data_IF_894175896876
#
_entry.id   IF_894175896876
#
_cell.length_a   1.000
_cell.length_b   1.000
_cell.length_c   1.000
_cell.angle_alpha   90.00
_cell.angle_beta   90.00
_cell.angle_gamma   90.00
#
_symmetry.space_group_name_H-M   'P 1'
#
loop_
_entity.id
_entity.type
_entity.pdbx_description
1 polymer ?
#
# COMPACT_ATOMS: atom_id res chain seq x y z
N UNK A 1 -4.79 -22.03 40.26
CA UNK A 1 -4.68 -22.23 38.95
C UNK A 1 -3.83 -20.44 37.91
N UNK A 2 -3.10 -20.93 37.92
CA UNK A 2 -1.34 -20.36 37.56
C UNK A 2 -1.79 -19.47 36.43
N UNK A 3 -1.71 -17.99 36.35
CA UNK A 3 -1.55 -17.21 35.80
C UNK A 3 0.05 -17.31 35.65
N UNK A 4 0.53 -18.06 34.11
CA UNK A 4 1.57 -18.18 33.29
C UNK A 4 1.50 -17.60 32.04
N UNK A 5 1.30 -17.02 32.06
CA UNK A 5 0.97 -16.58 30.80
C UNK A 5 1.66 -15.24 30.30
N UNK A 6 2.73 -14.66 31.20
CA UNK A 6 3.24 -13.28 31.49
C UNK A 6 4.68 -13.78 31.35
N UNK A 7 5.34 -14.59 30.43
CA UNK A 7 7.03 -14.75 29.88
C UNK A 7 7.22 -14.53 28.54
N UNK A 8 7.49 -13.57 27.55
CA UNK A 8 7.34 -13.60 26.09
C UNK A 8 7.59 -12.27 25.58
N UNK A 9 7.51 -11.20 26.43
CA UNK A 9 8.19 -9.48 25.84
C UNK A 9 9.25 -8.97 25.78
N UNK A 10 10.21 -9.78 26.93
CA UNK A 10 11.24 -9.27 27.72
C UNK A 10 12.35 -10.18 27.09
N UNK A 11 12.22 -10.89 25.85
CA UNK A 11 13.51 -11.79 25.62
C UNK A 11 13.46 -11.52 24.02
N UNK A 12 12.44 -10.48 22.97
CA UNK A 12 12.78 -10.17 22.46
C UNK A 12 13.51 -9.23 21.69
N UNK A 13 13.76 -8.07 22.90
CA UNK A 13 15.31 -7.16 22.69
C UNK A 13 16.54 -7.64 22.22
N UNK A 14 16.90 -9.00 22.95
CA UNK A 14 18.39 -9.62 23.13
C UNK A 14 18.05 -10.83 22.81
N UNK A 15 17.34 -11.43 22.13
CA UNK A 15 17.37 -13.19 21.54
C UNK A 15 18.67 -12.67 20.40
N UNK A 16 19.42 -13.67 19.84
CA UNK A 16 19.78 -13.86 18.80
C UNK A 16 19.79 -13.67 17.63
N UNK A 17 18.54 -13.86 17.49
CA UNK A 17 18.02 -13.40 15.94
C UNK A 17 17.73 -11.65 15.97
N UNK A 18 17.10 -11.11 17.24
CA UNK A 18 17.12 -9.32 16.84
C UNK A 18 18.18 -8.87 16.77
N UNK A 19 19.44 -9.32 17.21
CA UNK A 19 20.60 -8.86 17.36
C UNK A 19 21.48 -9.01 15.52
N UNK A 20 20.73 -10.05 14.58
CA UNK A 20 21.27 -10.56 13.85
C UNK A 20 20.40 -9.95 12.83
N UNK A 21 19.39 -9.34 12.49
CA UNK A 21 18.45 -8.46 12.29
C UNK A 21 18.66 -7.27 12.74
N UNK A 22 18.92 -6.34 13.50
CA UNK A 22 19.92 -5.34 13.64
C UNK A 22 21.06 -5.20 12.94
N UNK A 23 22.09 -6.52 13.25
CA UNK A 23 23.23 -6.25 12.11
C UNK A 23 22.77 -6.45 10.35
N UNK A 24 22.05 -6.87 10.47
CA UNK A 24 21.58 -6.83 8.65
C UNK A 24 21.21 -5.64 8.49
N UNK A 25 20.01 -4.88 9.21
CA UNK A 25 19.89 -3.65 8.84
C UNK A 25 21.36 -2.53 9.23
N UNK A 26 22.58 -2.93 10.36
CA UNK A 26 23.15 -1.91 9.80
C UNK A 26 24.63 -2.30 9.01
N UNK A 27 24.22 -3.31 8.49
CA UNK A 27 25.13 -3.93 6.86
C UNK A 27 25.49 -2.54 6.41
N UNK A 28 26.83 -2.27 5.80
CA UNK A 28 27.12 -1.69 4.82
C UNK A 28 26.50 -1.58 3.88
N UNK A 29 25.77 -0.31 3.07
CA UNK A 29 25.55 -0.20 1.43
C UNK A 29 26.51 -0.23 0.68
N UNK A 30 26.64 -0.81 -0.54
CA UNK A 30 27.46 -0.62 -1.19
C UNK A 30 27.07 0.87 -2.03
N UNK A 31 28.11 1.92 -1.97
CA UNK A 31 28.14 3.03 -3.10
C UNK A 31 27.37 3.14 -3.53
N UNK A 32 26.21 4.33 -3.79
CA UNK A 32 25.48 4.67 -4.82
C UNK A 32 25.73 4.41 -5.99
N UNK A 33 26.59 4.64 -6.69
CA UNK A 33 27.29 4.10 -7.82
C UNK A 33 27.06 2.45 -8.30
N UNK A 34 27.76 1.96 -7.11
CA UNK A 34 27.28 0.38 -6.92
C UNK A 34 26.06 -0.24 -7.58
N UNK A 35 25.44 0.57 -6.28
CA UNK A 35 23.89 0.06 -6.53
C UNK A 35 23.74 0.34 -7.86
N UNK A 36 23.46 1.80 -8.49
CA UNK A 36 22.99 1.88 -9.60
C UNK A 36 23.75 0.92 -11.24
N UNK A 37 24.83 0.28 -10.79
CA UNK A 37 25.68 -0.65 -11.98
C UNK A 37 25.24 -1.63 -11.68
N UNK A 38 24.84 -2.44 -10.66
CA UNK A 38 24.27 -3.55 -10.19
C UNK A 38 22.90 -3.90 -10.60
N UNK A 39 22.24 -2.69 -10.63
CA UNK A 39 20.49 -2.74 -11.04
C UNK A 39 20.73 -2.50 -12.60
N UNK A 40 21.95 -2.27 -13.54
CA UNK A 40 21.60 -1.78 -14.69
C UNK A 40 22.48 -3.20 -15.58
N UNK A 41 23.11 -3.68 -14.53
CA UNK A 41 23.89 -5.05 -15.14
C UNK A 41 22.47 -6.39 -15.04
N UNK A 42 22.14 -6.26 -14.13
CA UNK A 42 20.90 -7.24 -14.24
C UNK A 42 19.97 -6.56 -15.08
N UNK A 43 20.15 -5.26 -15.84
CA UNK A 43 18.95 -4.95 -16.41
C UNK A 43 17.65 -4.76 -15.98
N UNK A 44 17.47 -4.69 -14.88
CA UNK A 44 16.64 -3.72 -13.92
C UNK A 44 16.09 -2.50 -13.96
N UNK A 45 14.81 -2.30 -14.21
CA UNK A 45 14.34 -0.57 -13.66
C UNK A 45 14.53 -0.76 -12.09
N UNK A 46 14.64 0.93 -12.27
CA UNK A 46 14.01 1.23 -10.78
C UNK A 46 12.72 0.65 -10.73
N UNK A 47 11.59 1.19 -11.33
CA UNK A 47 10.48 1.17 -11.22
C UNK A 47 10.37 -0.86 -10.70
N UNK A 48 11.13 -1.87 -11.46
CA UNK A 48 11.03 -2.75 -11.34
C UNK A 48 11.64 -3.02 -9.37
N UNK A 49 13.07 -2.30 -8.87
CA UNK A 49 12.96 -2.72 -7.54
C UNK A 49 12.57 -2.25 -6.85
N UNK A 50 11.75 -0.93 -7.51
CA UNK A 50 10.95 -0.19 -6.15
C UNK A 50 9.45 -1.11 -5.80
N UNK A 51 9.03 -1.87 -6.88
CA UNK A 51 7.85 -2.60 -6.44
C UNK A 51 8.27 -3.92 -6.20
N UNK A 52 9.28 -4.12 -6.21
CA UNK A 52 9.92 -5.29 -5.08
C UNK A 52 10.13 -5.25 -3.84
N UNK A 53 10.66 -4.22 -3.31
CA UNK A 53 10.91 -3.91 -2.47
C UNK A 53 9.87 -3.02 -1.04
N UNK A 54 8.68 -2.65 -1.93
CA UNK A 54 7.72 -1.66 -1.94
C UNK A 54 7.81 -0.42 -1.54
N UNK A 55 8.47 0.60 -2.66
CA UNK A 55 8.49 1.54 -2.55
C UNK A 55 8.30 2.47 -4.05
N UNK A 56 8.94 3.87 -3.54
CA UNK A 56 8.27 4.55 -4.97
C UNK A 56 9.36 4.61 -5.70
N UNK A 57 9.23 4.88 -7.50
CA UNK A 57 10.47 4.77 -7.83
C UNK A 57 11.61 6.10 -7.62
N UNK A 58 11.23 7.50 -7.91
CA UNK A 58 11.72 8.20 -7.29
C UNK A 58 12.42 7.71 -5.73
N UNK A 59 12.13 7.45 -5.15
CA UNK A 59 12.97 7.04 -3.77
C UNK A 59 13.77 6.08 -4.33
N UNK A 60 13.99 5.01 -4.91
CA UNK A 60 14.93 3.79 -5.66
C UNK A 60 15.76 5.13 -6.17
N UNK A 61 15.94 5.79 -7.43
CA UNK A 61 16.46 6.89 -7.67
C UNK A 61 17.49 7.67 -6.54
N UNK A 62 16.26 8.07 -5.33
CA UNK A 62 17.33 8.87 -4.62
C UNK A 62 18.09 8.31 -3.71
N UNK A 63 18.20 6.91 -3.89
CA UNK A 63 18.97 6.00 -3.17
C UNK A 63 20.33 5.57 -4.00
N UNK A 64 20.19 5.55 -5.21
CA UNK A 64 20.96 5.28 -5.94
C UNK A 64 21.79 6.87 -6.18
N UNK A 65 21.54 7.60 -6.54
CA UNK A 65 22.22 8.95 -6.56
C UNK A 65 22.67 9.46 -5.43
N UNK A 66 22.15 8.95 -3.79
CA UNK A 66 23.14 9.02 -2.64
C UNK A 66 22.64 10.59 -2.25
N UNK A 67 20.87 11.28 -2.42
CA UNK A 67 20.10 12.06 -2.26
C UNK A 67 19.44 11.31 -0.83
N UNK A 68 19.36 9.99 -0.52
CA UNK A 68 19.06 9.63 0.61
C UNK A 68 19.50 8.11 0.50
N UNK A 69 19.31 7.84 1.83
CA UNK A 69 19.56 6.39 2.30
C UNK A 69 18.21 5.04 2.88
N UNK A 70 18.10 3.73 2.25
CA UNK A 70 17.33 3.39 2.41
C UNK A 70 16.79 2.72 3.85
N UNK A 71 15.71 3.37 4.50
CA UNK A 71 15.31 3.34 6.00
C UNK A 71 14.56 1.96 5.98
N UNK A 72 14.56 1.22 7.34
CA UNK A 72 13.49 0.39 7.81
C UNK A 72 11.91 0.78 7.21
N UNK A 73 11.13 0.41 6.61
CA UNK A 73 11.24 -1.47 6.40
C UNK A 73 11.65 -1.80 4.97
N UNK A 74 11.85 -1.29 3.91
CA UNK A 74 12.32 -1.05 2.92
C UNK A 74 14.09 -1.66 2.61
N UNK A 75 15.12 -1.32 3.50
CA UNK A 75 16.23 -1.71 3.78
C UNK A 75 16.64 -2.98 3.99
N UNK A 76 15.73 -4.15 4.87
CA UNK A 76 16.42 -4.74 4.22
C UNK A 76 16.26 -6.08 2.81
N UNK A 77 14.95 -5.82 2.57
CA UNK A 77 14.71 -6.29 0.97
C UNK A 77 15.56 -5.64 0.20
N UNK A 78 16.08 -4.34 -0.06
CA UNK A 78 16.94 -3.93 -0.42
C UNK A 78 18.58 -4.20 -0.77
N UNK A 79 18.99 -4.34 0.39
CA UNK A 79 20.43 -5.28 1.00
C UNK A 79 20.24 -6.38 -0.07
N UNK A 80 19.17 -7.72 0.58
CA UNK A 80 19.23 -8.94 0.04
C UNK A 80 19.16 -8.97 -1.36
N UNK A 81 18.15 -8.21 -2.26
CA UNK A 81 18.59 -7.85 -3.75
C UNK A 81 19.79 -7.28 -3.90
N UNK A 82 20.64 -6.31 -3.69
CA UNK A 82 21.99 -5.70 -3.56
C UNK A 82 23.22 -7.14 -3.36
N UNK A 83 22.74 -8.07 -2.63
CA UNK A 83 23.80 -8.94 -2.15
C UNK A 83 23.92 -9.78 -3.66
N UNK A 84 22.70 -10.68 -4.01
CA UNK A 84 22.25 -11.20 -4.51
C UNK A 84 22.82 -10.76 -6.25
N UNK A 85 22.61 -9.25 -6.24
CA UNK A 85 23.36 -8.31 -7.37
C UNK A 85 24.89 -8.87 -7.46
N UNK A 86 25.60 -8.48 -6.51
CA UNK A 86 27.10 -8.81 -6.10
C UNK A 86 27.29 -10.19 -6.37
N UNK A 87 26.81 -11.62 -6.28
CA UNK A 87 27.27 -12.56 -6.25
C UNK A 87 27.15 -13.01 -8.00
N UNK A 88 25.74 -12.40 -8.31
CA UNK A 88 25.72 -12.64 -10.00
C UNK A 88 26.64 -12.02 -10.83
N UNK A 89 26.96 -10.73 -10.56
CA UNK A 89 27.65 -9.12 -10.94
C UNK A 89 28.52 -9.31 -10.36
N UNK A 90 29.99 -9.39 -10.21
CA UNK A 90 31.23 -9.54 -9.12
C UNK A 90 31.52 -7.90 -10.08
N UNK A 91 32.30 -7.34 -9.39
CA UNK A 91 32.97 -5.90 -9.73
C UNK A 91 34.18 -6.33 -10.35
N UNK A 92 34.57 -6.33 -11.51
CA UNK A 92 35.86 -6.61 -11.84
C UNK A 92 36.87 -6.12 -10.85
N UNK A 93 37.84 -6.63 -10.62
CA UNK A 93 38.94 -6.21 -9.97
C UNK A 93 39.68 -4.96 -10.74
N UNK A 94 39.22 -3.36 -9.76
CA UNK A 94 39.56 -2.44 -11.40
C UNK A 94 41.17 -2.32 -10.69
N UNK A 95 41.89 -2.14 -11.97
CA UNK A 95 43.47 -1.37 -11.98
C UNK A 95 43.13 -0.17 -10.71
N UNK A 96 44.44 0.05 -10.38
CA UNK A 96 44.29 1.05 -9.58
C UNK A 96 43.96 2.25 -9.83
N UNK A 97 43.26 3.40 -9.32
CA UNK A 97 42.75 4.43 -9.90
C UNK A 97 44.34 5.71 -9.95
N UNK A 98 44.45 5.83 -11.08
CA UNK A 98 45.45 7.29 -10.81
C UNK A 98 44.18 7.76 -11.12
N UNK A 99 44.60 8.81 -9.94
CA UNK A 99 43.93 10.30 -9.82
C UNK A 99 44.31 11.14 -11.36
N UNK A 100 43.64 11.46 -11.87
CA UNK A 100 43.52 12.66 -12.63
C UNK A 100 43.09 14.00 -11.83
N UNK A 101 43.53 14.98 -11.96
CA UNK A 101 42.84 16.36 -11.39
C UNK A 101 41.68 16.73 -12.08
N UNK A 102 40.85 17.67 -11.50
CA UNK A 102 39.85 18.35 -11.89
C UNK A 102 40.34 19.81 -12.85
N UNK A 103 39.55 20.07 -13.84
CA UNK A 103 39.86 21.71 -14.26
C UNK A 103 38.53 21.96 -14.15
N UNK A 104 38.92 23.42 -13.19
CA UNK A 104 37.68 24.20 -12.49
C UNK A 104 37.04 24.43 -13.90
N UNK A 105 36.01 25.61 -13.20
CA UNK A 105 34.54 25.88 -14.18
C UNK A 105 35.16 27.09 -15.30
N UNK A 106 34.29 27.21 -15.88
CA UNK A 106 34.07 28.50 -16.48
C UNK A 106 32.65 27.97 -17.75
N UNK A 107 31.91 29.39 -16.64
CA UNK A 107 30.69 29.97 -17.77
C UNK A 107 29.67 29.33 -18.70
N UNK A 108 28.76 29.17 -18.38
CA UNK A 108 27.34 29.13 -19.53
C UNK A 108 27.56 30.79 -20.65
N UNK A 109 27.32 30.19 -21.81
CA UNK A 109 26.09 30.84 -22.43
C UNK A 109 24.75 29.87 -23.08
N UNK A 110 23.89 29.74 -23.01
CA UNK A 110 22.48 29.75 -24.02
C UNK A 110 22.46 30.51 -24.86
N UNK A 111 21.96 30.29 -26.63
CA UNK A 111 20.72 30.06 -26.41
C UNK A 111 20.43 29.16 -28.25
N UNK A 112 19.40 29.15 -27.93
CA UNK A 112 18.53 28.48 -29.68
C UNK A 112 18.22 26.97 -29.46
N UNK A 113 17.19 26.51 -29.07
CA UNK A 113 16.17 25.00 -29.68
C UNK A 113 15.80 25.95 -31.18
N UNK A 114 16.17 24.62 -31.95
CA UNK A 114 15.10 24.65 -33.14
C UNK A 114 14.69 23.29 -32.70
N UNK A 115 12.91 23.40 -33.61
CA UNK A 115 11.82 22.39 -33.22
C UNK A 115 12.45 21.32 -34.34
N UNK A 116 12.13 19.92 -34.36
CA UNK A 116 10.54 19.59 -33.96
C UNK A 116 10.88 18.20 -35.29
N UNK A 117 10.18 16.95 -35.69
CA UNK A 117 9.46 16.47 -34.67
C UNK A 117 9.94 15.12 -34.75
N UNK A 118 9.12 13.94 -33.36
CA UNK A 118 9.67 12.88 -33.52
C UNK A 118 7.43 12.41 -33.66
N UNK A 119 7.88 10.67 -34.01
CA UNK A 119 6.38 9.84 -34.55
C UNK A 119 5.56 9.45 -33.31
N UNK A 120 4.44 10.34 -33.31
CA UNK A 120 3.33 9.85 -32.47
C UNK A 120 3.00 8.38 -32.33
N UNK A 121 2.88 7.62 -31.44
CA UNK A 121 2.04 6.53 -31.52
C UNK A 121 0.91 6.64 -30.47
N UNK A 122 -0.63 6.37 -30.63
CA UNK A 122 -1.73 6.54 -29.61
C UNK A 122 -1.66 6.22 -28.22
N UNK A 123 -1.50 6.29 -27.50
CA UNK A 123 -1.73 5.70 -26.02
C UNK A 123 -3.38 5.69 -26.08
N UNK A 124 -4.84 4.55 -25.54
CA UNK A 124 -5.88 5.17 -25.51
C UNK A 124 -6.47 6.24 -24.52
N UNK A 125 -7.26 6.60 -24.44
CA UNK A 125 -7.60 7.93 -23.44
C UNK A 125 -8.97 6.91 -22.67
N UNK A 126 -8.63 6.54 -21.31
CA UNK A 126 -9.20 6.41 -20.37
C UNK A 126 -9.59 8.25 -20.01
N UNK A 127 -11.15 7.97 -20.59
CA UNK A 127 -11.90 9.69 -20.33
C UNK A 127 -11.73 9.78 -18.65
N UNK A 128 -10.76 10.19 -17.78
CA UNK A 128 -10.94 10.29 -16.48
C UNK A 128 -9.96 11.73 -16.23
N UNK A 129 -10.60 13.10 -16.13
CA UNK A 129 -9.58 14.08 -15.63
C UNK A 129 -8.60 14.15 -14.88
N UNK A 130 -7.40 13.60 -14.87
CA UNK A 130 -6.25 13.50 -14.01
C UNK A 130 -5.82 14.99 -13.70
N UNK A 131 -4.82 14.86 -12.49
CA UNK A 131 -4.04 16.40 -12.15
C UNK A 131 -3.45 16.61 -13.42
N UNK A 132 -3.13 17.76 -13.79
CA UNK A 132 -2.56 18.56 -14.37
C UNK A 132 -0.79 18.35 -13.66
N UNK A 133 0.09 17.99 -15.04
CA UNK A 133 1.11 17.66 -14.81
C UNK A 133 2.45 18.84 -16.06
N UNK A 134 3.38 19.39 -15.04
CA UNK A 134 4.31 19.79 -15.57
C UNK A 134 4.86 18.74 -16.42
N UNK A 135 6.35 19.49 -17.27
CA UNK A 135 7.15 18.90 -18.28
C UNK A 135 7.97 18.12 -16.93
N UNK A 136 8.04 18.29 -15.99
CA UNK A 136 9.02 17.24 -15.22
C UNK A 136 8.45 16.36 -14.46
N UNK A 137 7.30 15.75 -14.54
CA UNK A 137 6.59 15.24 -14.38
C UNK A 137 5.73 15.43 -13.09
N UNK A 138 5.83 16.59 -12.38
CA UNK A 138 4.92 17.13 -11.26
C UNK A 138 3.75 17.86 -11.07
N UNK A 139 2.77 17.52 -10.15
CA UNK A 139 1.62 17.53 -10.11
C UNK A 139 1.85 19.47 -10.35
N UNK A 140 0.81 19.97 -10.80
CA UNK A 140 1.05 21.38 -11.18
C UNK A 140 -0.10 22.07 -9.67
N UNK A 141 1.04 23.04 -8.85
CA UNK A 141 0.24 23.85 -8.10
C UNK A 141 -0.02 25.05 -8.82
N UNK A 142 -1.05 25.40 -7.97
CA UNK A 142 -2.25 27.09 -8.22
C UNK A 142 -2.16 27.37 -7.11
N UNK A 143 -3.55 28.53 -7.30
CA UNK A 143 -4.19 29.24 -6.13
C UNK A 143 -4.99 28.11 -5.40
N UNK A 144 -5.15 27.80 -4.18
CA UNK A 144 -5.89 27.22 -3.22
C UNK A 144 -7.45 27.20 -3.41
N UNK A 145 -7.70 26.07 -3.70
CA UNK A 145 -9.34 26.28 -3.73
C UNK A 145 -9.72 24.86 -3.74
N UNK A 146 -11.52 25.19 -3.34
CA UNK A 146 -12.18 23.76 -2.38
C UNK A 146 -12.02 22.57 -4.44
N UNK A 147 -11.87 21.28 -3.65
CA UNK A 147 -11.72 20.61 -4.74
C UNK A 147 -12.87 20.33 -5.19
N UNK A 148 -13.65 20.49 -6.64
CA UNK A 148 -14.15 20.31 -7.14
C UNK A 148 -15.36 18.95 -7.07
N UNK A 149 -14.50 17.96 -6.57
CA UNK A 149 -15.31 16.28 -6.02
C UNK A 149 -15.44 16.31 -4.63
N UNK A 150 -14.47 16.98 -3.79
CA UNK A 150 -15.02 16.42 -2.17
C UNK A 150 -15.04 17.78 -1.27
N UNK A 151 -14.79 18.76 -1.64
CA UNK A 151 -14.84 20.19 -1.31
C UNK A 151 -13.72 20.53 -0.93
N UNK A 152 -12.65 19.61 -0.52
CA UNK A 152 -11.61 20.04 0.47
C UNK A 152 -10.52 20.89 -0.20
N UNK A 153 -10.41 21.49 0.91
CA UNK A 153 -9.24 22.90 -0.01
C UNK A 153 -7.69 22.38 -0.66
N UNK A 154 -7.36 22.63 -1.69
CA UNK A 154 -6.12 21.57 -2.76
C UNK A 154 -5.75 23.07 -3.19
N UNK A 155 -4.33 22.57 -3.28
CA UNK A 155 -3.57 23.64 -3.92
C UNK A 155 -3.35 23.19 -5.88
N UNK A 156 -3.58 21.35 -5.93
CA UNK A 156 -3.58 20.54 -7.12
C UNK A 156 -4.85 21.26 -8.20
N UNK A 157 -4.16 21.43 -9.47
CA UNK A 157 -4.96 21.35 -10.66
C UNK A 157 -5.15 20.37 -11.56
N UNK A 158 -6.29 20.15 -11.91
CA UNK A 158 -6.61 18.92 -13.32
C UNK A 158 -6.32 19.90 -14.52
N UNK A 159 -6.10 19.00 -15.47
CA UNK A 159 -5.82 19.39 -16.80
C UNK A 159 -6.82 20.80 -17.32
N UNK A 160 -8.11 20.40 -16.57
CA UNK A 160 -9.35 21.31 -16.92
C UNK A 160 -9.35 22.59 -16.43
N UNK A 161 -7.99 22.78 -15.34
CA UNK A 161 -7.67 24.30 -14.48
C UNK A 161 -8.46 24.30 -13.60
N UNK A 162 -9.12 23.18 -12.83
CA UNK A 162 -9.86 23.37 -11.69
C UNK A 162 -9.39 22.62 -10.45
N UNK A 163 -9.74 22.92 -9.37
CA UNK A 163 -8.92 22.68 -8.01
C UNK A 163 -9.10 21.27 -7.74
N UNK A 164 -8.22 20.20 -8.07
CA UNK A 164 -8.45 18.63 -7.54
C UNK A 164 -7.02 17.90 -6.96
N UNK A 165 -8.01 17.23 -5.72
CA UNK A 165 -6.51 16.26 -5.76
C UNK A 165 -6.12 15.09 -6.31
N UNK A 166 -4.81 14.92 -6.68
CA UNK A 166 -4.05 13.93 -6.92
C UNK A 166 -4.14 12.33 -6.69
N UNK A 167 -5.18 11.78 -7.91
CA UNK A 167 -4.98 10.48 -8.14
C UNK A 167 -6.18 10.06 -6.35
N UNK A 168 -5.63 9.13 -5.91
CA UNK A 168 -6.46 8.36 -4.62
C UNK A 168 -6.56 9.64 -3.33
N UNK A 169 -6.19 10.18 -3.30
CA UNK A 169 -6.12 11.34 -2.49
C UNK A 169 -7.19 12.62 -2.35
N UNK A 170 -8.24 12.20 -3.19
CA UNK A 170 -9.95 12.68 -3.68
C UNK A 170 -10.40 11.77 -3.07
N UNK A 171 -10.93 11.45 -1.72
CA UNK A 171 -12.04 10.98 -1.03
C UNK A 171 -13.42 11.81 -1.56
N UNK A 172 -14.35 11.22 -1.54
CA UNK A 172 -15.93 12.37 -1.90
C UNK A 172 -16.27 12.52 -0.33
N UNK A 173 -16.42 14.04 -0.04
CA UNK A 173 -17.06 13.67 1.48
C UNK A 173 -18.41 13.52 1.20
N UNK A 174 -18.91 12.56 2.04
CA UNK A 174 -20.11 11.77 2.30
C UNK A 174 -20.68 12.76 2.42
N UNK A 175 -21.81 13.06 1.68
CA UNK A 175 -22.93 14.57 1.38
C UNK A 175 -23.20 15.35 2.92
N UNK A 176 -23.10 16.28 2.86
CA UNK A 176 -23.00 17.24 4.27
C UNK A 176 -24.33 17.06 5.03
N UNK A 177 -25.40 16.26 5.79
CA UNK A 177 -26.15 16.15 6.26
C UNK A 177 -26.92 17.66 6.09
N UNK A 178 -27.45 18.23 6.18
CA UNK A 178 -28.04 19.65 6.00
C UNK A 178 -28.76 19.97 7.45
N UNK A 179 -27.41 20.23 8.22
CA UNK A 179 -27.93 20.52 9.35
C UNK A 179 -26.88 21.65 10.30
N UNK A 180 -26.57 22.65 9.27
CA UNK A 180 -25.42 23.41 10.36
C UNK A 180 -25.54 24.84 9.46
N UNK A 181 -27.31 25.24 9.67
CA UNK A 181 -27.44 27.13 9.21
C UNK A 181 -26.83 27.54 10.69
N UNK A 182 -25.54 28.36 10.39
CA UNK A 182 -25.65 29.63 11.57
C UNK A 182 -26.89 30.37 11.41
N UNK A 183 -26.95 30.70 12.71
CA UNK A 183 -27.63 31.97 13.21
C UNK A 183 -27.05 32.11 14.40
N UNK A 184 -26.47 33.63 14.45
CA UNK A 184 -26.04 34.29 15.57
C UNK A 184 -26.94 34.87 16.57
N UNK A 185 -26.69 35.97 17.61
CA UNK A 185 -27.34 35.94 19.01
C UNK A 185 -28.32 36.91 19.36
N UNK A 186 -29.56 36.73 20.20
CA UNK A 186 -30.14 37.10 20.81
C UNK A 186 -30.57 36.94 21.72
N UNK A 187 -29.86 37.60 23.28
CA UNK A 187 -30.34 39.21 23.94
C UNK A 187 -31.11 38.60 25.19
N UNK A 188 -30.95 38.93 26.02
CA UNK A 188 -31.46 38.70 27.87
C UNK A 188 -33.00 39.30 27.66
N UNK A 189 -33.41 38.66 28.61
CA UNK A 189 -34.42 39.99 29.87
C UNK A 189 -35.57 38.69 30.47
N UNK A 190 -36.00 39.04 31.89
CA UNK A 190 -35.64 37.80 33.26
C UNK A 190 -37.16 37.46 33.16
N UNK A 191 -37.76 36.84 34.40
CA UNK A 191 -38.89 35.94 35.01
C UNK A 191 -39.89 36.97 35.86
N UNK A 192 -41.12 36.93 36.31
CA UNK A 192 -40.91 36.04 37.84
C UNK A 192 -41.49 35.36 38.20
N UNK A 193 -41.25 34.71 39.19
CA UNK A 193 -41.66 34.17 40.82
C UNK A 193 -42.95 33.15 40.75
N UNK A 194 -42.64 32.22 41.44
CA UNK A 194 -43.10 31.72 42.71
C UNK A 194 -43.50 30.29 43.66
N UNK A 195 -43.64 29.70 44.40
CA UNK A 195 -43.13 28.57 44.79
C UNK A 195 -44.42 28.22 45.69
N UNK A 196 -45.27 26.86 46.52
CA UNK A 196 -43.89 25.60 47.26
C UNK A 196 -44.37 24.51 47.17
N UNK A 197 -43.45 23.90 47.13
CA UNK A 197 -43.11 22.61 48.36
C UNK A 197 -44.31 21.18 48.40
N UNK A 198 -43.73 20.41 47.69
CA UNK A 198 -43.82 19.05 48.98
C UNK A 198 -42.28 18.36 48.97
N UNK A 199 -42.48 17.34 50.34
CA UNK A 199 -40.91 16.24 50.21
C UNK A 199 -41.92 15.09 50.00
N UNK A 200 -41.50 13.81 49.09
CA UNK A 200 -41.58 13.08 48.52
C UNK A 200 -40.22 12.16 48.86
N UNK A 201 -40.45 10.67 49.61
CA UNK A 201 -38.83 10.14 50.04
C UNK A 201 -38.31 9.35 48.78
N UNK A 202 -37.23 9.17 49.42
CA UNK A 202 -36.49 8.91 48.10
C UNK A 202 -36.95 6.93 47.59
N UNK A 203 -36.86 7.05 46.36
CA UNK A 203 -37.18 5.77 45.77
C UNK A 203 -36.44 4.91 45.05
N UNK A 204 -35.53 4.13 46.21
CA UNK A 204 -34.56 3.51 45.00
C UNK A 204 -35.41 1.84 43.96
N UNK A 205 -35.32 2.47 42.89
CA UNK A 205 -35.26 1.18 42.09
C UNK A 205 -34.25 0.08 42.32
N UNK A 206 -35.50 -1.03 41.82
CA UNK A 206 -34.71 -2.27 41.80
C UNK A 206 -34.26 -2.79 40.62
N UNK A 207 -32.77 -3.19 40.19
CA UNK A 207 -32.69 -3.10 38.93
C UNK A 207 -33.59 -4.29 37.79
N UNK A 208 -34.03 -3.41 37.09
CA UNK A 208 -34.88 -4.18 35.95
C UNK A 208 -33.70 -4.66 34.66
N UNK A 209 -34.39 -5.94 34.62
CA UNK A 209 -33.82 -6.78 33.94
C UNK A 209 -33.96 -6.41 32.51
N UNK A 210 -32.51 -5.97 32.15
CA UNK A 210 -32.47 -5.73 30.99
C UNK A 210 -32.81 -6.31 29.63
N UNK A 211 -34.08 -5.88 28.63
CA UNK A 211 -34.05 -7.26 27.72
C UNK A 211 -33.06 -6.63 26.67
N UNK A 212 -32.89 -8.13 26.25
CA UNK A 212 -31.86 -8.09 24.71
C UNK A 212 -31.95 -7.17 23.60
N UNK A 213 -31.21 -5.94 23.51
CA UNK A 213 -31.19 -5.10 22.48
C UNK A 213 -30.59 -5.77 21.30
N UNK A 214 -31.22 -5.72 20.14
CA UNK A 214 -31.28 -6.77 19.10
C UNK A 214 -30.15 -6.18 18.82
N UNK A 215 -28.98 -7.25 17.91
CA UNK A 215 -27.39 -7.40 18.12
C UNK A 215 -27.51 -6.27 16.42
N UNK A 216 -26.12 -5.43 16.12
CA UNK A 216 -25.93 -4.54 15.42
C UNK A 216 -25.86 -5.15 13.80
N UNK A 217 -26.48 -4.88 13.29
CA UNK A 217 -26.85 -5.82 12.20
C UNK A 217 -24.93 -5.14 11.41
N UNK A 218 -24.32 -5.75 10.48
CA UNK A 218 -22.92 -5.60 9.98
C UNK A 218 -23.21 -4.62 8.33
N UNK A 219 -22.44 -3.75 8.60
CA UNK A 219 -22.50 -3.35 7.21
C UNK A 219 -22.03 -3.75 6.27
N UNK A 220 -22.07 -2.95 5.09
CA UNK A 220 -21.94 -3.90 3.39
C UNK A 220 -20.35 -4.08 3.78
N UNK A 221 -19.48 -2.95 4.14
CA UNK A 221 -17.90 -3.72 3.88
C UNK A 221 -17.43 -4.40 4.86
N UNK A 222 -18.14 -4.57 5.91
CA UNK A 222 -18.10 -5.40 7.28
C UNK A 222 -18.77 -6.51 6.89
N UNK A 223 -19.53 -6.85 5.82
CA UNK A 223 -19.88 -7.86 5.50
C UNK A 223 -19.34 -8.96 4.34
N UNK A 224 -18.75 -7.85 3.32
CA UNK A 224 -17.71 -8.26 2.32
C UNK A 224 -16.41 -9.03 3.07
N UNK A 225 -15.88 -8.46 4.03
CA UNK A 225 -14.71 -8.42 4.96
C UNK A 225 -14.98 -10.02 5.48
N UNK A 226 -15.87 -10.30 6.20
CA UNK A 226 -16.22 -11.48 6.60
C UNK A 226 -16.66 -12.66 5.62
N UNK A 227 -17.46 -12.31 4.71
CA UNK A 227 -17.32 -13.13 3.01
C UNK A 227 -16.15 -13.56 2.69
N UNK A 228 -15.24 -12.56 2.60
CA UNK A 228 -13.82 -12.76 2.30
C UNK A 228 -12.66 -13.60 3.21
N UNK A 229 -13.01 -13.42 4.31
CA UNK A 229 -12.26 -14.40 5.62
C UNK A 229 -13.26 -15.41 5.34
N UNK A 230 -14.40 -15.90 5.22
CA UNK A 230 -14.89 -17.14 5.30
C UNK A 230 -14.60 -17.58 4.11
N UNK A 231 -14.13 -16.89 2.82
CA UNK A 231 -13.40 -17.61 1.75
C UNK A 231 -12.38 -17.86 1.88
N UNK A 232 -11.70 -17.18 2.45
CA UNK A 232 -9.64 -17.78 2.48
C UNK A 232 -10.22 -19.18 4.11
N UNK A 233 -10.84 -18.76 5.25
CA UNK A 233 -10.84 -20.26 5.63
C UNK A 233 -11.33 -21.66 4.91
N UNK A 234 -11.98 -21.47 4.10
CA UNK A 234 -12.48 -22.68 3.59
C UNK A 234 -11.31 -22.84 2.09
N UNK A 235 -10.85 -22.35 1.60
CA UNK A 235 -8.94 -22.18 1.03
C UNK A 235 -8.23 -23.05 2.08
N UNK A 236 -8.27 -22.17 2.87
CA UNK A 236 -6.93 -23.02 3.69
C UNK A 236 -7.36 -24.28 4.01
N UNK A 237 -8.94 -24.29 4.66
CA UNK A 237 -8.85 -25.86 5.09
C UNK A 237 -8.96 -27.12 4.01
N UNK A 238 -9.41 -26.47 2.70
CA UNK A 238 -8.90 -27.47 1.24
C UNK A 238 -7.24 -27.65 1.30
N UNK A 239 -6.41 -27.21 1.53
CA UNK A 239 -5.39 -27.04 1.33
C UNK A 239 -5.05 -27.69 2.20
N UNK A 240 -5.29 -27.86 3.51
CA UNK A 240 -4.41 -28.48 5.10
C UNK A 240 -5.37 -30.27 4.46
N UNK A 241 -6.51 -30.14 3.86
CA UNK A 241 -7.11 -31.36 3.74
C UNK A 241 -6.03 -32.02 2.54
N UNK A 242 -6.28 -31.92 1.71
CA UNK A 242 -5.20 -32.42 0.52
C UNK A 242 -3.55 -32.74 0.96
N UNK A 243 -3.40 -31.54 1.91
CA UNK A 243 -1.88 -31.95 2.12
C UNK A 243 -1.65 -33.55 3.30
N UNK A 244 -2.93 -33.57 4.09
CA UNK A 244 -2.60 -34.41 5.08
C UNK A 244 -3.05 -35.74 3.92
N UNK A 245 -4.33 -35.96 2.93
CA UNK A 245 -4.32 -37.03 2.14
C UNK A 245 -3.19 -37.37 1.18
N UNK A 246 -2.23 -36.67 1.03
CA UNK A 246 -1.04 -36.76 0.78
C UNK A 246 0.07 -37.32 1.39
N UNK A 247 0.50 -36.36 2.99
CA UNK A 247 0.77 -37.21 3.86
C UNK A 247 0.54 -38.89 4.46
N UNK A 248 -0.72 -38.94 4.56
CA UNK A 248 -1.11 -40.36 4.93
C UNK A 248 -0.66 -41.46 3.73
N UNK A 249 -1.29 -40.99 2.38
CA UNK A 249 -0.57 -42.09 1.20
C UNK A 249 0.19 -42.04 1.15
N UNK A 250 1.78 -41.20 1.65
CA UNK A 250 3.03 -41.45 1.58
C UNK A 250 3.81 -42.47 2.99
N UNK A 251 2.29 -42.92 3.52
CA UNK A 251 2.66 -43.46 4.90
C UNK A 251 3.61 -42.25 6.25
N UNK A 252 3.30 -41.23 6.15
CA UNK A 252 3.83 -40.81 6.92
C UNK A 252 5.44 -39.87 6.47
N UNK A 253 5.65 -40.44 5.36
CA UNK A 253 7.10 -39.79 4.55
C UNK A 253 6.77 -38.18 4.42
N UNK A 254 7.12 -37.39 5.06
CA UNK A 254 6.89 -35.59 4.26
C UNK A 254 7.18 -35.42 3.30
N UNK A 255 9.00 -35.95 3.10
CA UNK A 255 9.30 -35.57 2.06
C UNK A 255 8.88 -36.14 0.82
N UNK A 256 8.65 -37.37 0.76
CA UNK A 256 7.69 -37.91 -0.84
C UNK A 256 6.42 -37.49 -0.38
N UNK A 257 5.90 -36.38 0.34
CA UNK A 257 4.38 -36.49 0.20
C UNK A 257 5.19 -34.98 -0.40
N UNK A 258 5.38 -34.03 -0.19
CA UNK A 258 6.41 -32.98 -0.59
C UNK A 258 6.19 -32.69 -1.72
N UNK A 259 7.33 -33.91 -2.35
CA UNK A 259 7.92 -33.99 -4.11
C UNK A 259 6.34 -34.26 -4.70
N UNK A 260 5.54 -35.15 -3.96
CA UNK A 260 4.49 -35.18 -5.13
C UNK A 260 3.23 -34.57 -5.20
N UNK A 261 2.85 -33.34 -3.79
CA UNK A 261 2.63 -32.37 -4.19
C UNK A 261 3.46 -30.98 -4.51
N UNK A 262 4.62 -31.02 -4.72
CA UNK A 262 5.04 -29.88 -5.96
C UNK A 262 5.02 -30.55 -7.39
N UNK A 263 5.27 -31.50 -7.73
CA UNK A 263 4.85 -32.43 -9.02
C UNK A 263 3.27 -31.93 -9.36
N UNK A 264 2.10 -32.00 -8.30
CA UNK A 264 1.19 -31.74 -9.02
C UNK A 264 0.70 -29.99 -8.88
N UNK A 265 1.03 -29.62 -8.14
CA UNK A 265 1.11 -28.18 -7.81
C UNK A 265 0.56 -27.62 -9.59
N UNK A 266 1.26 -27.47 -10.16
CA UNK A 266 1.01 -27.03 -11.82
C UNK A 266 -0.07 -27.25 -12.49
N UNK A 267 -0.04 -28.80 -12.27
CA UNK A 267 -1.40 -29.70 -13.10
C UNK A 267 -2.80 -28.85 -12.46
N UNK A 268 -2.76 -28.87 -10.91
CA UNK A 268 -3.59 -28.56 -10.54
C UNK A 268 -4.45 -27.36 -10.77
N UNK A 269 -3.52 -25.99 -10.58
CA UNK A 269 -3.33 -25.21 -11.23
C UNK A 269 -4.01 -24.80 -12.84
N UNK A 270 -3.47 -25.46 -13.43
CA UNK A 270 -3.95 -25.06 -14.92
C UNK A 270 -5.62 -25.56 -14.76
N UNK A 271 -6.07 -26.68 -14.50
CA UNK A 271 -7.37 -27.63 -13.85
C UNK A 271 -8.00 -26.37 -13.59
N UNK A 272 -7.80 -26.12 -12.22
CA UNK A 272 -8.72 -24.76 -11.96
C UNK A 272 -8.24 -23.55 -12.86
N UNK A 273 -8.05 -22.73 -13.42
CA UNK A 273 -7.98 -21.83 -14.61
C UNK A 273 -8.79 -22.32 -15.57
N UNK A 274 -8.72 -23.60 -16.23
CA UNK A 274 -9.62 -23.99 -17.17
C UNK A 274 -11.32 -24.19 -16.71
N UNK A 275 -11.22 -24.60 -15.48
CA UNK A 275 -12.58 -25.08 -14.87
C UNK A 275 -13.39 -23.02 -14.37
N UNK A 276 -12.65 -22.77 -14.19
CA UNK A 276 -12.85 -21.30 -13.80
C UNK A 276 -13.51 -19.96 -15.08
N UNK A 277 -12.39 -20.61 -16.28
CA UNK A 277 -13.03 -19.95 -17.39
C UNK A 277 -14.14 -19.88 -17.66
N UNK A 278 -15.33 -18.77 -18.06
CA UNK A 278 -16.52 -19.09 -18.09
C UNK A 278 -16.51 -19.63 -19.65
N UNK A 279 -17.03 -20.53 -20.48
CA UNK A 279 -17.27 -20.79 -21.87
C UNK A 279 -17.77 -19.36 -22.72
N UNK A 280 -17.65 -19.46 -23.74
CA UNK A 280 -18.60 -18.28 -24.80
C UNK A 280 -19.68 -18.60 -24.23
N UNK A 281 -20.59 -17.72 -23.77
CA UNK A 281 -21.92 -17.76 -23.56
C UNK A 281 -22.59 -17.35 -24.78
N UNK A 282 -22.98 -18.48 -25.51
CA UNK A 282 -23.98 -18.20 -26.73
C UNK A 282 -24.98 -17.60 -26.74
N UNK A 283 -24.99 -16.16 -26.80
CA UNK A 283 -25.84 -15.62 -26.52
C UNK A 283 -26.99 -16.12 -27.77
N UNK A 284 -27.95 -16.71 -27.44
CA UNK A 284 -28.97 -17.14 -27.96
C UNK A 284 -30.16 -16.02 -29.12
N UNK A 285 -29.81 -16.06 -30.45
CA UNK A 285 -30.74 -15.44 -30.92
C UNK A 285 -32.07 -15.33 -30.72
N UNK A 286 -32.96 -14.51 -30.40
CA UNK A 286 -34.51 -14.22 -30.10
C UNK A 286 -34.67 -14.00 -31.55
N UNK A 287 -35.58 -15.43 -31.77
CA UNK A 287 -36.31 -15.26 -33.46
C UNK A 287 -37.45 -14.30 -33.34
N UNK A 288 -37.86 -13.24 -34.41
CA UNK A 288 -38.43 -12.21 -34.55
C UNK A 288 -40.23 -12.53 -34.18
#
# INVERSE_FOLDING_TARGET
MDVQFLYGDGVRENSVEALLEEARLTAALPSPAERQRLREAAGLSRAQVASAVGVGRSTVANWETGVSDPQPPARLPYLRLLKGLVEIYPAAPAPAATATPAPAATATPTPAVVADPEPTVPVPAFAGHDTLRGPDGHAVEGEPGPCVRCGVTTTFRSTDGHPRHAGAFCVPAAAPNAAQATTAPAETVPAPAAAPLVPGAPNVPAPAAASPSPAPVPTRPQRRARSAARAQAETTALISRAVQEEAERSGGDEEAALKSLIKRAIPDVVHLFNDASPGPTTASPRRP
#
